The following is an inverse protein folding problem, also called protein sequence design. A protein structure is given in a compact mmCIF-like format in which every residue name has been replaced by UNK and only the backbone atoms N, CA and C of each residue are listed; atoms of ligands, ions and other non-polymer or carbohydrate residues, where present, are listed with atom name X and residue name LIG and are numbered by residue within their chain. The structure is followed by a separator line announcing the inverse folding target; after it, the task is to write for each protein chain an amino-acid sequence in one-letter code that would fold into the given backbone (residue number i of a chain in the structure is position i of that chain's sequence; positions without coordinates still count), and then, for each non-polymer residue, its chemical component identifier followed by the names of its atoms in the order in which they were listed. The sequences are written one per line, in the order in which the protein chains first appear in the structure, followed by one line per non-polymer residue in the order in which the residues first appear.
data_IF_426313059013
#
_entry.id   IF_426313059013
#
_cell.length_a   1.000
_cell.length_b   1.000
_cell.length_c   1.000
_cell.angle_alpha   90.00
_cell.angle_beta   90.00
_cell.angle_gamma   90.00
#
_symmetry.space_group_name_H-M   'P 1'
#
loop_
_entity.id
_entity.type
_entity.pdbx_description
1 polymer ?
#
# COMPACT_ATOMS: atom_id res chain seq x y z
N UNK A 1 19.37 -13.42 -14.10
CA UNK A 1 18.83 -13.67 -12.86
C UNK A 1 17.46 -13.58 -13.80
N UNK A 2 16.74 -14.66 -12.73
CA UNK A 2 15.41 -14.83 -12.75
C UNK A 2 14.42 -13.94 -12.94
N UNK A 3 13.15 -13.77 -14.42
CA UNK A 3 12.55 -12.52 -14.16
C UNK A 3 11.88 -12.53 -13.18
N UNK A 4 10.81 -13.56 -12.37
CA UNK A 4 10.20 -13.30 -11.00
C UNK A 4 11.11 -12.70 -9.65
N UNK A 5 12.19 -13.09 -9.94
CA UNK A 5 13.00 -12.66 -8.74
C UNK A 5 13.32 -11.12 -9.19
N UNK A 6 13.28 -10.66 -10.58
CA UNK A 6 13.63 -9.45 -10.57
C UNK A 6 12.28 -8.09 -10.70
N UNK A 7 11.50 -9.11 -10.99
CA UNK A 7 10.20 -8.23 -10.70
C UNK A 7 9.88 -7.87 -8.92
N UNK A 8 10.32 -8.71 -7.98
CA UNK A 8 9.97 -9.08 -6.86
C UNK A 8 11.66 -7.95 -6.24
N UNK A 9 12.52 -7.70 -6.36
CA UNK A 9 13.39 -6.70 -6.21
C UNK A 9 13.33 -5.09 -6.61
N UNK A 10 12.93 -4.84 -8.17
CA UNK A 10 12.35 -3.99 -8.30
C UNK A 10 10.99 -3.29 -7.22
N UNK A 11 10.04 -4.32 -7.04
CA UNK A 11 8.91 -3.80 -5.91
C UNK A 11 9.79 -3.00 -4.77
N UNK A 12 10.31 -4.11 -3.83
CA UNK A 12 10.87 -4.03 -2.85
C UNK A 12 11.77 -2.84 -2.57
N UNK A 13 13.07 -3.14 -3.99
CA UNK A 13 13.51 -1.60 -4.02
C UNK A 13 12.52 -0.04 -4.00
N UNK A 14 11.96 0.02 -4.73
CA UNK A 14 10.62 0.68 -4.89
C UNK A 14 10.27 1.32 -3.83
N UNK A 15 9.63 0.44 -2.42
CA UNK A 15 9.13 0.49 -1.24
C UNK A 15 10.06 0.82 -0.23
N UNK A 16 11.65 1.16 -0.50
CA UNK A 16 12.16 1.35 0.82
C UNK A 16 12.15 2.62 1.22
N UNK A 17 12.01 3.54 0.28
CA UNK A 17 11.87 5.11 1.11
C UNK A 17 10.82 5.01 1.54
N UNK A 18 9.54 4.81 1.64
CA UNK A 18 8.25 4.41 1.57
C UNK A 18 8.32 3.63 3.10
N UNK A 19 8.62 2.24 3.31
CA UNK A 19 9.17 1.77 4.69
C UNK A 19 9.78 2.39 5.53
N UNK A 20 10.98 3.09 5.08
CA UNK A 20 12.01 4.28 6.25
C UNK A 20 10.48 5.12 6.56
N UNK A 21 10.35 6.03 5.36
CA UNK A 21 9.26 6.84 6.34
C UNK A 21 8.40 6.25 7.64
N UNK A 22 7.96 5.30 6.70
CA UNK A 22 6.88 5.05 8.23
C UNK A 22 7.72 4.69 9.08
N UNK A 23 8.60 4.00 9.63
CA UNK A 23 9.36 3.38 10.49
C UNK A 23 10.04 4.61 11.63
N UNK A 24 10.35 6.00 10.39
CA UNK A 24 10.98 6.99 11.12
C UNK A 24 9.98 7.92 11.57
N UNK A 25 8.75 7.68 11.21
CA UNK A 25 7.27 9.05 11.22
C UNK A 25 7.02 9.14 13.06
N UNK A 26 6.79 9.83 13.98
CA UNK A 26 6.06 10.12 14.46
C UNK A 26 4.61 9.10 14.75
N UNK A 27 3.99 9.66 14.07
CA UNK A 27 3.19 8.64 13.71
C UNK A 27 2.59 7.27 14.87
N UNK A 28 3.85 7.08 14.63
CA UNK A 28 4.06 5.31 15.30
C UNK A 28 4.72 4.96 16.27
N UNK A 29 5.19 6.26 17.07
CA UNK A 29 6.60 5.84 18.27
C UNK A 29 5.90 5.37 19.37
N UNK A 30 4.42 5.63 19.72
CA UNK A 30 3.86 4.95 21.07
C UNK A 30 3.59 3.71 19.94
N UNK A 31 3.74 2.48 20.56
CA UNK A 31 3.15 1.06 20.62
C UNK A 31 2.58 0.63 19.47
N UNK A 32 3.41 0.28 18.51
CA UNK A 32 3.06 -0.09 17.06
C UNK A 32 2.20 -1.20 16.38
N UNK A 33 0.54 -1.20 17.17
CA UNK A 33 -0.06 -2.60 17.13
C UNK A 33 -1.11 -1.91 15.38
N UNK A 34 -0.95 -0.81 14.89
CA UNK A 34 -1.56 -0.70 14.26
C UNK A 34 -0.97 -0.57 12.56
N UNK A 35 0.29 -0.37 12.46
CA UNK A 35 1.21 -0.82 11.25
C UNK A 35 1.55 -2.58 10.70
N UNK A 36 0.84 -2.96 9.63
CA UNK A 36 2.12 -4.22 9.50
C UNK A 36 2.56 -3.74 8.37
N UNK A 37 3.38 -5.00 8.15
CA UNK A 37 3.99 -5.06 6.53
C UNK A 37 4.36 -6.26 5.88
N UNK A 38 3.98 -6.43 4.55
CA UNK A 38 3.82 -7.79 3.69
C UNK A 38 5.21 -7.85 3.03
N UNK A 39 5.79 -9.28 3.69
CA UNK A 39 7.09 -9.22 3.00
C UNK A 39 6.95 -9.85 2.29
N UNK A 40 8.12 -9.48 1.01
CA UNK A 40 7.84 -10.25 -0.46
C UNK A 40 8.75 -11.96 0.03
N UNK A 41 8.30 -12.54 -0.38
CA UNK A 41 8.82 -13.89 -0.10
C UNK A 41 10.48 -14.38 -0.90
N UNK A 42 10.75 -13.73 -1.97
CA UNK A 42 11.64 -13.68 -2.86
C UNK A 42 12.87 -13.13 -2.76
N UNK A 43 12.21 -12.12 -1.79
CA UNK A 43 13.67 -11.03 -1.34
C UNK A 43 13.72 -11.01 0.41
N UNK A 44 12.91 -11.43 0.97
CA UNK A 44 12.40 -11.06 2.09
C UNK A 44 12.79 -9.01 2.80
N UNK A 45 12.05 -8.95 1.81
CA UNK A 45 11.76 -7.41 2.26
C UNK A 45 10.41 -7.14 1.95
N UNK A 46 10.08 -6.23 2.70
CA UNK A 46 9.15 -5.17 2.55
C UNK A 46 8.73 -4.58 1.30
N UNK A 47 7.41 -5.03 0.91
CA UNK A 47 6.68 -4.61 -0.93
C UNK A 47 5.58 -3.72 -0.35
N UNK A 48 4.62 -3.79 0.99
CA UNK A 48 3.54 -2.80 1.72
C UNK A 48 3.52 -2.37 2.94
N UNK A 49 2.56 -1.52 3.18
CA UNK A 49 2.47 -1.24 4.73
C UNK A 49 0.86 -1.36 4.83
N UNK A 50 0.01 -1.91 5.61
CA UNK A 50 -1.14 -1.78 5.76
C UNK A 50 -1.11 -0.77 7.03
N UNK A 51 -1.77 -0.15 7.60
CA UNK A 51 -2.75 0.75 8.29
C UNK A 51 -3.98 0.44 9.07
N UNK A 52 -3.95 0.18 10.45
CA UNK A 52 -5.21 -0.70 10.96
C UNK A 52 -5.69 0.01 11.90
N UNK A 53 -7.20 0.66 11.70
CA UNK A 53 -7.53 1.15 12.82
C UNK A 53 -9.17 0.81 13.19
N UNK A 54 -9.71 -0.12 13.87
CA UNK A 54 -10.85 -1.13 13.77
C UNK A 54 -11.56 -1.35 12.87
N UNK A 55 -12.54 -1.04 12.31
CA UNK A 55 -12.60 -1.40 10.64
C UNK A 55 -12.17 -0.81 9.60
N UNK A 56 -11.58 0.39 9.69
CA UNK A 56 -10.93 0.91 8.67
C UNK A 56 -9.78 -0.14 8.33
N UNK A 57 -9.00 0.46 7.16
CA UNK A 57 -7.95 0.23 6.59
C UNK A 57 -7.18 0.58 5.38
N UNK A 58 -6.35 1.19 5.50
CA UNK A 58 -5.66 2.01 4.78
C UNK A 58 -3.92 0.91 4.23
N UNK A 59 -4.03 1.28 2.98
CA UNK A 59 -2.73 0.45 2.82
C UNK A 59 -2.11 0.94 1.38
N UNK A 60 -0.33 1.17 1.46
CA UNK A 60 0.41 1.75 0.76
C UNK A 60 1.25 0.50 0.13
N UNK A 61 1.63 0.14 -1.32
CA UNK A 61 2.35 -0.41 -1.61
C UNK A 61 3.15 0.07 -2.87
N UNK A 62 4.10 -0.21 -3.38
CA UNK A 62 4.46 -0.32 -4.52
C UNK A 62 4.64 -1.73 -5.99
N UNK A 63 4.41 -1.33 -6.55
CA UNK A 63 4.11 -2.34 -7.95
C UNK A 63 5.57 -2.39 -8.81
N UNK A 64 5.66 -3.53 -9.74
CA UNK A 64 6.35 -3.26 -10.77
C UNK A 64 6.36 -2.11 -11.70
N UNK A 65 7.39 -1.39 -11.88
CA UNK A 65 7.65 -0.80 -12.40
C UNK A 65 8.56 -0.90 -13.86
N UNK A 66 9.32 -2.04 -13.88
CA UNK A 66 10.00 -2.11 -15.19
C UNK A 66 9.83 -3.25 -15.66
N UNK A 67 9.85 -3.64 -17.06
CA UNK A 67 9.72 -4.91 -17.42
C UNK A 67 10.85 -5.74 -17.04
N UNK A 68 10.52 -7.38 -16.24
CA UNK A 68 11.63 -7.71 -15.80
C UNK A 68 12.21 -8.30 -16.87
N UNK A 69 12.38 -8.55 -17.99
CA UNK A 69 12.99 -9.12 -19.33
C UNK A 69 13.96 -7.74 -19.99
N UNK A 70 12.98 -6.95 -20.35
CA UNK A 70 13.32 -5.85 -21.08
C UNK A 70 14.48 -4.67 -20.51
N UNK A 71 13.85 -4.33 -18.87
CA UNK A 71 14.18 -3.38 -18.48
C UNK A 71 13.58 -2.10 -19.03
N UNK A 72 11.96 -2.26 -19.99
CA UNK A 72 11.39 -0.82 -20.29
C UNK A 72 10.47 -0.38 -19.35
N UNK A 73 10.44 0.83 -19.06
CA UNK A 73 9.34 1.29 -17.93
C UNK A 73 7.91 1.26 -18.30
N UNK A 74 7.13 0.18 -17.93
CA UNK A 74 5.50 -0.38 -17.91
C UNK A 74 4.76 0.36 -16.86
N UNK A 75 4.90 0.88 -15.61
CA UNK A 75 4.26 1.39 -14.84
C UNK A 75 5.34 3.03 -14.04
N UNK A 76 4.62 3.97 -15.19
CA UNK A 76 4.70 5.00 -14.32
C UNK A 76 4.31 5.77 -13.15
N UNK A 77 3.69 4.99 -12.79
CA UNK A 77 2.33 4.93 -11.60
C UNK A 77 2.70 4.06 -10.29
N UNK A 78 4.26 3.55 -9.89
CA UNK A 78 3.59 1.98 -9.72
C UNK A 78 3.76 2.61 -7.97
N UNK A 79 3.04 3.25 -7.41
CA UNK A 79 3.08 3.58 -6.24
C UNK A 79 1.47 4.04 -5.98
N UNK A 80 0.90 2.92 -4.89
CA UNK A 80 -0.61 2.80 -4.84
C UNK A 80 -0.91 3.18 -3.42
N UNK A 81 -1.95 3.93 -2.66
CA UNK A 81 -3.23 4.08 -2.13
C UNK A 81 -3.72 3.61 -1.69
N UNK A 82 -4.29 2.78 -1.24
CA UNK A 82 -5.64 2.15 -1.19
C UNK A 82 -6.92 2.14 0.50
N UNK A 83 -7.59 2.72 0.14
CA UNK A 83 -8.57 2.58 1.99
C UNK A 83 -9.46 1.95 1.98
N UNK A 84 -10.12 1.58 2.66
CA UNK A 84 -12.01 0.78 2.90
C UNK A 84 -12.11 0.42 4.31
N UNK A 85 -13.08 0.04 4.20
CA UNK A 85 -13.48 -0.48 5.92
C UNK A 85 -14.67 -1.72 5.60
N UNK A 86 -14.15 -2.57 6.51
CA UNK A 86 -14.45 -3.94 6.78
C UNK A 86 -15.78 -3.96 6.85
N UNK A 87 -16.72 -4.85 6.16
CA UNK A 87 -18.12 -4.87 5.76
C UNK A 87 -18.80 -3.50 5.34
N UNK A 88 -18.42 -3.25 4.06
CA UNK A 88 -18.42 -2.62 3.15
C UNK A 88 -19.06 -3.10 1.99
N UNK A 89 -18.98 -4.51 2.25
CA UNK A 89 -19.79 -5.42 1.31
C UNK A 89 -21.27 -6.16 2.15
N UNK A 90 -22.44 -4.73 1.23
CA UNK A 90 -23.36 -5.73 1.40
C UNK A 90 -23.68 -7.01 0.51
N UNK A 91 -23.71 -7.99 0.73
CA UNK A 91 -24.03 -9.57 -0.06
C UNK A 91 -25.84 -9.16 -0.20
N UNK A 92 -26.45 -8.34 -0.95
CA UNK A 92 -27.50 -8.47 -1.01
C UNK A 92 -27.92 -9.97 -1.95
N UNK A 93 -28.86 -10.52 -1.54
CA UNK A 93 -28.92 -11.95 -1.75
C UNK A 93 -28.99 -12.15 -3.48
N UNK A 94 -28.25 -11.91 -3.99
CA UNK A 94 -28.31 -12.19 -5.17
C UNK A 94 -26.49 -12.02 -6.40
N UNK A 95 -26.57 -12.52 -7.57
CA UNK A 95 -24.97 -12.69 -7.68
C UNK A 95 -24.52 -11.11 -8.00
N UNK A 96 -25.02 -10.21 -7.23
CA UNK A 96 -24.47 -8.49 -7.77
C UNK A 96 -23.26 -8.49 -6.92
N UNK A 97 -22.22 -8.05 -8.03
CA UNK A 97 -20.67 -7.42 -7.59
C UNK A 97 -21.23 -6.32 -6.59
N UNK A 98 -20.80 -6.26 -5.54
CA UNK A 98 -21.29 -5.46 -4.64
C UNK A 98 -20.75 -4.12 -4.91
N UNK A 99 -21.39 -3.13 -4.73
CA UNK A 99 -21.04 -1.86 -4.95
C UNK A 99 -19.42 -1.14 -4.82
N UNK A 100 -18.51 -0.95 -5.39
CA UNK A 100 -17.33 -0.63 -4.77
C UNK A 100 -17.46 0.69 -3.84
N UNK A 101 -18.80 1.13 -3.44
CA UNK A 101 -18.97 2.38 -2.49
C UNK A 101 -18.18 1.98 -0.67
N UNK A 102 -16.97 1.92 -1.01
CA UNK A 102 -16.24 2.17 0.67
C UNK A 102 -14.70 2.14 -0.11
N UNK A 103 -14.25 1.48 -1.25
CA UNK A 103 -12.83 1.60 -1.34
C UNK A 103 -12.40 2.89 -2.02
N UNK A 104 -11.83 3.25 -1.40
CA UNK A 104 -10.78 4.70 -2.51
C UNK A 104 -9.25 3.89 -2.43
N UNK A 105 -9.09 4.49 -3.94
CA UNK A 105 -7.85 3.92 -4.40
C UNK A 105 -7.01 5.45 -5.18
N UNK A 106 -5.81 5.25 -5.05
CA UNK A 106 -4.85 6.45 -5.76
C UNK A 106 -3.72 6.09 -5.99
N UNK A 107 -3.39 6.22 -7.34
CA UNK A 107 -1.75 5.52 -8.06
C UNK A 107 -1.07 7.05 -7.68
N UNK A 108 0.38 6.93 -7.79
CA UNK A 108 1.05 7.94 -8.05
C UNK A 108 2.15 7.74 -8.42
N UNK A 109 3.10 8.59 -8.88
CA UNK A 109 4.42 8.39 -9.85
C UNK A 109 5.09 8.76 -8.74
N UNK A 110 5.42 9.00 -7.89
CA UNK A 110 6.36 8.98 -6.49
C UNK A 110 6.41 8.43 -5.34
N UNK A 111 6.94 7.90 -4.61
CA UNK A 111 6.92 7.48 -3.57
C UNK A 111 6.47 8.72 -1.94
N UNK A 112 7.65 9.89 -2.54
CA UNK A 112 7.11 10.85 -1.41
C UNK A 112 5.76 11.66 -1.29
N UNK A 113 5.04 11.54 -2.71
CA UNK A 113 3.64 12.07 -2.81
C UNK A 113 2.41 10.39 -1.95
N UNK A 114 3.34 9.72 -2.59
CA UNK A 114 2.12 8.27 -2.02
C UNK A 114 2.41 8.50 -0.76
N UNK A 115 3.40 8.81 0.15
CA UNK A 115 3.57 8.45 1.61
C UNK A 115 3.12 9.64 2.12
N UNK A 116 2.77 11.11 1.59
CA UNK A 116 2.07 11.91 2.50
C UNK A 116 0.78 11.83 2.56
N UNK A 117 0.56 11.00 1.37
CA UNK A 117 -0.74 10.84 1.05
C UNK A 117 -1.54 9.85 2.27
N UNK A 118 -0.86 8.50 1.84
CA UNK A 118 -0.99 7.58 3.29
C UNK A 118 -0.44 8.19 4.62
N UNK A 119 0.16 9.24 4.93
CA UNK A 119 -0.30 9.51 6.30
C UNK A 119 -1.40 10.21 6.49
N UNK A 120 -1.98 11.72 5.41
CA UNK A 120 -2.42 12.50 5.54
C UNK A 120 -4.36 11.70 5.85
N UNK A 121 -4.13 10.69 5.30
CA UNK A 121 -5.73 9.49 5.18
C UNK A 121 -5.26 8.53 6.45
N UNK A 122 -4.36 8.72 7.39
CA UNK A 122 -4.70 8.02 8.84
C UNK A 122 -4.79 9.35 9.96
N UNK A 123 -3.90 10.49 9.26
CA UNK A 123 -4.31 11.67 10.22
C UNK A 123 -5.95 12.21 10.31
N UNK A 124 -6.36 11.90 9.15
CA UNK A 124 -7.73 12.26 8.83
C UNK A 124 -8.83 11.58 9.39
N UNK A 125 -8.45 10.28 9.13
CA UNK A 125 -9.22 9.37 9.94
C UNK A 125 -9.34 9.38 11.99
N UNK A 126 -7.60 9.37 12.03
CA UNK A 126 -7.29 9.52 13.43
C UNK A 126 -8.06 10.80 14.41
N UNK A 127 -8.29 11.98 13.74
CA UNK A 127 -8.87 12.87 14.23
C UNK A 127 -10.67 13.20 13.94
N UNK A 128 -11.20 11.83 13.57
CA UNK A 128 -12.35 11.70 13.88
C UNK A 128 -12.91 10.73 14.50
N UNK A 129 -11.67 9.93 15.48
CA UNK A 129 -12.16 8.70 16.34
C UNK A 129 -12.17 10.16 17.89
#
# INVERSE_FOLDING_TARGET
MDPLKKAAVDKCLSFESIHKSIKESELFREETSNITFRINPLTDKPEAAEFISGRFRINISANVKEHPVTGECINQEPYEVISWQINTFSLEEGCETPPDSGINRKIFKNADNSIKYFFKQISDLQSRA
#
